data_IF_728411391159
#
_entry.id   IF_728411391159
#
_cell.length_a   1.000
_cell.length_b   1.000
_cell.length_c   1.000
_cell.angle_alpha   90.00
_cell.angle_beta   90.00
_cell.angle_gamma   90.00
#
_symmetry.space_group_name_H-M   'P 1'
#
loop_
_entity.id
_entity.type
_entity.pdbx_description
1 polymer ?
#
# COMPACT_ATOMS: atom_id res chain seq x y z
N UNK A 1 -16.44 -0.62 -21.28
CA UNK A 1 -15.68 0.38 -20.55
C UNK A 1 -16.35 0.98 -19.06
N UNK A 2 -16.84 1.01 -18.34
CA UNK A 2 -16.98 1.27 -17.15
C UNK A 2 -16.81 0.89 -15.64
N UNK A 3 -16.18 -0.51 -15.68
CA UNK A 3 -16.40 -1.43 -14.66
C UNK A 3 -14.89 -0.83 -13.73
N UNK A 4 -14.05 -0.32 -14.08
CA UNK A 4 -12.88 0.26 -13.25
C UNK A 4 -13.08 1.01 -12.96
N UNK A 5 -14.13 2.03 -12.88
CA UNK A 5 -14.45 3.61 -12.54
C UNK A 5 -15.24 3.81 -11.27
N UNK A 6 -15.78 2.39 -10.80
CA UNK A 6 -16.40 2.50 -9.53
C UNK A 6 -15.45 2.37 -7.99
N UNK A 7 -14.52 1.49 -8.47
CA UNK A 7 -13.11 1.89 -7.62
C UNK A 7 -12.35 3.35 -7.48
N UNK A 8 -12.11 3.56 -8.77
CA UNK A 8 -11.67 5.18 -8.76
C UNK A 8 -12.93 6.23 -8.30
N UNK A 9 -13.82 6.24 -8.43
CA UNK A 9 -14.91 7.28 -7.86
C UNK A 9 -14.97 6.82 -6.19
N UNK A 10 -14.88 5.66 -5.72
CA UNK A 10 -14.83 5.30 -4.01
C UNK A 10 -13.79 6.12 -3.61
N UNK A 11 -12.49 6.09 -4.49
CA UNK A 11 -11.00 6.46 -3.66
C UNK A 11 -11.51 8.03 -4.12
N UNK A 12 -11.88 8.89 -5.02
CA UNK A 12 -11.97 10.29 -4.95
C UNK A 12 -13.17 10.47 -3.70
N UNK A 13 -14.16 9.74 -3.68
CA UNK A 13 -14.84 10.26 -2.46
C UNK A 13 -14.60 9.96 -1.55
N UNK A 14 -13.70 8.57 -1.09
CA UNK A 14 -12.77 9.04 0.35
C UNK A 14 -12.07 9.90 0.35
N UNK A 15 -10.99 10.67 -0.71
CA UNK A 15 -9.81 11.83 -0.63
C UNK A 15 -10.47 12.55 -0.23
N UNK A 16 -11.84 13.03 -1.34
CA UNK A 16 -12.48 14.12 -1.18
C UNK A 16 -13.46 14.14 0.34
N UNK A 17 -13.38 12.84 1.23
CA UNK A 17 -13.88 13.55 2.33
C UNK A 17 -12.58 13.66 3.51
N UNK A 18 -11.11 12.84 3.08
CA UNK A 18 -10.52 12.94 4.08
C UNK A 18 -9.73 14.19 4.06
N UNK A 19 -9.60 14.88 2.99
CA UNK A 19 -9.34 15.83 2.75
C UNK A 19 -10.05 17.21 3.04
N UNK A 20 -11.64 17.14 3.25
CA UNK A 20 -12.57 18.15 4.07
C UNK A 20 -12.00 18.07 5.43
N UNK A 21 -11.79 16.93 6.24
CA UNK A 21 -11.18 16.73 7.04
C UNK A 21 -10.34 17.44 7.99
N UNK A 22 -9.12 17.57 6.82
CA UNK A 22 -8.30 18.47 7.62
C UNK A 22 -8.73 20.05 7.42
N UNK A 23 -9.80 20.13 6.56
CA UNK A 23 -10.41 21.75 6.49
C UNK A 23 -10.72 21.66 7.70
N UNK A 24 -12.00 21.01 8.28
CA UNK A 24 -12.35 21.16 9.76
C UNK A 24 -11.86 20.92 10.79
N UNK A 25 -11.02 19.99 10.84
CA UNK A 25 -9.85 19.74 11.81
C UNK A 25 -9.00 21.24 12.08
N UNK A 26 -9.08 21.89 11.18
CA UNK A 26 -7.81 22.76 11.40
C UNK A 26 -7.91 24.19 12.90
N UNK A 27 -8.55 24.52 12.83
CA UNK A 27 -9.11 25.39 13.72
C UNK A 27 -8.85 24.55 15.09
N UNK A 28 -9.01 23.41 15.68
CA UNK A 28 -9.35 22.83 16.66
C UNK A 28 -7.54 22.37 16.72
N UNK A 29 -6.94 21.78 15.96
CA UNK A 29 -5.23 21.66 16.03
C UNK A 29 -4.62 22.72 16.31
N UNK A 30 -5.29 23.80 15.67
CA UNK A 30 -4.60 25.52 15.75
C UNK A 30 -4.69 26.06 17.19
N UNK A 31 -5.76 25.32 17.59
CA UNK A 31 -6.17 25.44 19.25
C UNK A 31 -5.12 25.24 20.23
N UNK A 32 -5.02 23.84 19.76
CA UNK A 32 -4.44 22.75 20.89
C UNK A 32 -2.94 23.09 20.70
N UNK A 33 -2.58 23.44 19.60
CA UNK A 33 -1.25 23.57 19.04
C UNK A 33 -0.66 25.05 20.00
N UNK A 34 -1.46 26.24 19.89
CA UNK A 34 -1.30 27.53 20.69
C UNK A 34 -1.59 27.21 21.94
N UNK A 35 -2.57 26.45 22.68
CA UNK A 35 -2.36 26.07 24.16
C UNK A 35 -1.32 25.88 24.52
N UNK A 36 -0.76 24.32 23.93
CA UNK A 36 0.72 23.93 24.17
C UNK A 36 1.71 24.47 24.38
N UNK A 37 2.12 25.75 23.15
CA UNK A 37 2.78 26.31 23.17
C UNK A 37 2.63 27.67 24.28
N UNK A 38 1.86 28.13 24.83
CA UNK A 38 1.49 28.89 25.35
C UNK A 38 2.13 28.31 27.17
N UNK A 39 1.83 26.79 27.34
CA UNK A 39 1.84 26.46 28.52
C UNK A 39 3.32 26.23 28.55
N UNK A 40 3.89 25.69 27.46
CA UNK A 40 5.46 25.17 27.08
C UNK A 40 5.98 26.01 27.41
N UNK A 41 5.87 27.40 26.69
CA UNK A 41 6.75 28.61 26.78
C UNK A 41 6.48 29.20 28.60
N UNK A 42 5.78 29.19 28.99
CA UNK A 42 5.06 30.09 30.15
C UNK A 42 6.25 28.72 31.16
N UNK A 43 6.00 27.65 31.21
CA UNK A 43 6.95 26.84 31.99
C UNK A 43 8.43 26.86 31.79
N UNK A 44 9.17 26.99 30.46
CA UNK A 44 10.04 27.23 30.17
C UNK A 44 10.58 28.65 30.80
N UNK A 45 9.96 30.24 30.61
CA UNK A 45 10.35 31.35 31.63
C UNK A 45 10.11 31.26 33.17
N UNK A 46 9.05 30.35 33.54
CA UNK A 46 9.43 30.12 34.99
C UNK A 46 10.79 29.70 35.65
N UNK A 47 11.27 28.00 34.71
CA UNK A 47 12.37 27.09 35.07
C UNK A 47 13.11 28.07 34.92
N UNK A 48 13.45 29.35 33.72
CA UNK A 48 14.47 30.45 33.38
C UNK A 48 14.99 31.24 34.55
N UNK A 49 13.73 31.46 35.08
CA UNK A 49 13.58 32.78 36.17
C UNK A 49 13.99 32.23 37.45
N UNK A 50 14.41 30.65 37.63
CA UNK A 50 15.17 30.70 38.87
C UNK A 50 16.66 30.13 38.71
N UNK A 51 16.89 30.11 37.42
CA UNK A 51 18.18 29.89 37.18
C UNK A 51 19.44 30.91 37.23
N UNK A 52 20.27 31.16 38.17
CA UNK A 52 21.10 32.33 38.52
C UNK A 52 22.28 32.84 37.03
N UNK A 53 22.53 31.59 36.37
CA UNK A 53 23.86 31.55 35.37
C UNK A 53 23.77 31.20 33.97
N UNK A 54 22.53 31.09 33.48
CA UNK A 54 22.22 30.58 31.98
C UNK A 54 22.11 31.50 31.04
N UNK A 55 22.34 31.24 30.08
CA UNK A 55 22.27 31.77 28.79
C UNK A 55 21.01 31.91 28.25
N UNK A 56 20.03 32.79 28.63
CA UNK A 56 18.59 32.81 28.87
C UNK A 56 18.37 32.95 27.12
N UNK A 57 19.27 33.69 26.69
CA UNK A 57 19.47 33.91 25.29
C UNK A 57 19.60 32.80 24.40
N UNK A 58 20.39 32.25 24.58
CA UNK A 58 20.63 30.33 23.85
C UNK A 58 19.46 30.06 23.69
N UNK A 59 18.93 29.82 25.11
CA UNK A 59 17.83 28.75 25.59
C UNK A 59 16.58 29.43 24.90
N UNK A 60 16.29 30.61 24.63
CA UNK A 60 15.13 31.34 23.48
C UNK A 60 15.28 30.95 22.57
N UNK A 61 16.56 30.93 21.88
CA UNK A 61 16.22 30.87 20.40
C UNK A 61 16.03 29.25 20.67
N UNK A 62 16.91 28.36 20.77
CA UNK A 62 16.73 26.98 20.50
C UNK A 62 14.62 26.70 20.90
N UNK A 63 14.02 27.59 21.70
CA UNK A 63 12.67 27.27 22.04
C UNK A 63 11.97 27.85 20.63
N UNK A 64 12.24 29.14 20.43
CA UNK A 64 11.55 30.04 19.38
C UNK A 64 11.52 28.97 18.17
N UNK A 65 12.97 28.39 17.99
CA UNK A 65 13.56 27.52 16.36
C UNK A 65 12.64 26.48 16.70
N UNK A 66 12.52 25.36 17.69
CA UNK A 66 11.47 24.66 18.15
C UNK A 66 10.16 24.56 17.60
N UNK A 67 9.36 25.73 18.11
CA UNK A 67 8.10 25.98 18.02
C UNK A 67 7.67 26.36 16.78
N UNK A 68 8.89 27.13 16.27
CA UNK A 68 8.94 27.75 14.95
C UNK A 68 8.57 26.55 13.67
N UNK A 69 9.43 25.78 13.62
CA UNK A 69 9.46 24.46 13.12
C UNK A 69 8.19 23.69 13.25
N UNK A 70 7.61 23.38 14.50
CA UNK A 70 6.57 22.89 14.81
C UNK A 70 5.33 23.51 13.78
N UNK A 71 5.44 24.87 14.32
CA UNK A 71 4.14 26.11 13.59
C UNK A 71 4.18 25.49 12.26
N UNK A 72 5.35 25.34 11.73
CA UNK A 72 5.52 25.69 10.17
C UNK A 72 5.04 24.13 9.66
N UNK A 73 5.61 23.13 10.24
CA UNK A 73 4.79 21.74 9.74
C UNK A 73 3.73 21.72 9.52
N UNK A 74 2.86 21.92 11.44
CA UNK A 74 1.59 21.72 11.48
C UNK A 74 0.33 22.60 10.23
N UNK A 75 1.14 24.18 9.88
CA UNK A 75 0.64 25.03 9.27
C UNK A 75 0.47 24.41 7.49
N UNK A 76 1.95 23.25 7.34
CA UNK A 76 1.42 23.07 6.06
C UNK A 76 1.65 21.41 6.46
N UNK A 77 0.97 21.05 7.18
CA UNK A 77 1.20 19.48 7.10
C UNK A 77 0.12 18.53 5.68
N UNK A 78 -0.61 19.04 5.12
CA UNK A 78 -1.34 18.52 4.37
C UNK A 78 -0.16 18.60 2.83
N UNK A 79 0.02 19.73 2.46
CA UNK A 79 1.09 19.57 1.77
C UNK A 79 2.28 18.95 1.48
N UNK A 80 2.70 18.68 2.67
CA UNK A 80 3.78 18.42 3.03
C UNK A 80 3.71 16.68 3.01
N UNK A 81 2.62 16.15 4.08
CA UNK A 81 2.17 14.81 3.81
C UNK A 81 1.82 14.62 1.98
N UNK A 82 1.11 15.16 1.70
CA UNK A 82 1.20 15.23 -0.57
C UNK A 82 2.67 15.12 -0.78
N UNK A 83 3.70 15.73 -0.79
CA UNK A 83 5.09 15.79 -1.00
C UNK A 83 5.38 14.35 -0.39
N UNK A 84 5.26 14.07 0.62
CA UNK A 84 6.01 12.96 1.08
C UNK A 84 5.20 11.37 0.03
N UNK A 85 3.87 11.57 0.16
CA UNK A 85 3.55 10.62 -1.12
C UNK A 85 3.84 10.57 -2.13
N UNK A 86 3.60 11.69 -2.92
CA UNK A 86 4.08 11.46 -3.65
C UNK A 86 5.72 11.27 -4.59
N UNK A 87 6.53 11.74 -3.72
CA UNK A 87 7.59 11.34 -3.14
C UNK A 87 8.10 9.51 -3.39
N UNK A 88 7.38 9.02 -2.46
CA UNK A 88 7.36 7.82 -2.39
C UNK A 88 6.87 6.73 -3.36
N UNK A 89 6.09 7.13 -3.81
CA UNK A 89 4.78 6.86 -4.89
C UNK A 89 6.02 6.79 -6.22
N UNK A 90 6.44 8.24 -6.39
CA UNK A 90 7.43 8.10 -7.55
C UNK A 90 8.77 7.50 -7.53
N UNK A 91 9.59 7.65 -6.49
CA UNK A 91 10.65 6.59 -6.24
C UNK A 91 10.57 5.23 -6.30
N UNK A 92 9.26 4.88 -6.28
CA UNK A 92 8.55 3.49 -6.76
C UNK A 92 8.75 3.12 -7.76
N UNK A 93 7.79 3.90 -8.76
CA UNK A 93 7.54 4.04 -10.27
C UNK A 93 9.48 4.10 -10.76
N UNK A 94 10.35 5.21 -10.26
CA UNK A 94 11.07 5.18 -10.93
C UNK A 94 12.39 4.30 -10.76
N UNK A 95 11.79 3.08 -9.78
CA UNK A 95 12.64 1.72 -9.47
C UNK A 95 12.45 1.17 -10.28
N UNK A 96 11.05 0.81 -10.49
CA UNK A 96 10.70 -0.08 -11.06
C UNK A 96 10.90 0.04 -12.86
N UNK A 97 11.41 1.01 -13.83
CA UNK A 97 11.67 1.48 -14.92
C UNK A 97 10.29 1.45 -15.90
N UNK A 98 9.29 1.67 -14.91
CA UNK A 98 8.41 1.73 -16.12
C UNK A 98 7.61 2.79 -16.26
N UNK A 99 7.06 3.04 -17.43
CA UNK A 99 5.82 3.81 -18.31
C UNK A 99 5.03 4.81 -17.32
N UNK A 100 4.29 3.74 -16.03
CA UNK A 100 3.49 4.41 -15.15
C UNK A 100 3.69 5.80 -14.36
N UNK A 101 2.45 6.27 -14.49
CA UNK A 101 2.80 7.71 -13.74
C UNK A 101 2.52 7.26 -12.48
N UNK A 102 2.60 8.57 -11.39
CA UNK A 102 2.20 8.57 -9.81
C UNK A 102 0.61 8.95 -9.88
N UNK A 103 0.31 9.24 -10.96
CA UNK A 103 -0.97 9.31 -11.18
C UNK A 103 -2.16 8.32 -11.53
N UNK A 104 -1.43 7.07 -12.34
CA UNK A 104 -1.93 5.81 -12.53
C UNK A 104 -1.88 4.90 -11.03
N UNK A 105 -0.95 5.11 -10.43
CA UNK A 105 -0.91 4.39 -8.94
C UNK A 105 -2.16 4.94 -8.13
N UNK A 106 -2.57 6.52 -8.30
CA UNK A 106 -3.49 6.73 -7.66
C UNK A 106 -5.18 5.72 -8.12
N UNK A 107 -4.82 5.22 -8.81
CA UNK A 107 -5.99 5.14 -9.89
C UNK A 107 -6.20 3.14 -9.73
N UNK A 108 -5.79 2.40 -8.68
CA UNK A 108 -6.23 1.27 -8.67
C UNK A 108 -7.41 0.30 -9.32
N UNK A 109 -8.14 0.91 -9.91
CA UNK A 109 -8.81 0.69 -11.58
C UNK A 109 -7.97 0.12 -12.56
N UNK A 110 -6.65 1.03 -12.58
CA UNK A 110 -5.58 0.84 -13.74
C UNK A 110 -5.13 -0.70 -13.72
N UNK A 111 -4.86 -0.73 -12.31
CA UNK A 111 -4.68 -2.19 -12.03
C UNK A 111 -4.94 -3.56 -11.97
N UNK A 112 -6.33 -2.76 -11.69
CA UNK A 112 -7.56 -3.88 -12.29
C UNK A 112 -7.51 -4.06 -13.94
N UNK A 113 -7.81 -3.12 -14.85
CA UNK A 113 -7.53 -3.33 -16.10
C UNK A 113 -6.55 -3.79 -17.18
N UNK A 114 -5.07 -3.37 -16.26
CA UNK A 114 -3.92 -4.27 -16.49
C UNK A 114 -4.11 -6.14 -16.13
N UNK A 115 -4.84 -6.31 -14.95
CA UNK A 115 -5.35 -7.93 -15.12
C UNK A 115 -5.81 -8.22 -16.16
N UNK A 116 -7.07 -7.72 -16.58
CA UNK A 116 -8.37 -8.07 -17.33
C UNK A 116 -7.41 -7.63 -18.61
N UNK A 117 -7.19 -7.21 -19.08
CA UNK A 117 -6.08 -6.92 -20.63
C UNK A 117 -4.74 -8.04 -20.68
N UNK A 118 -3.89 -7.92 -19.07
CA UNK A 118 -3.32 -9.56 -19.52
C UNK A 118 -4.11 -11.13 -19.41
N UNK A 119 -5.06 -10.96 -18.97
CA UNK A 119 -6.04 -11.91 -19.21
C UNK A 119 -6.97 -12.21 -20.49
N UNK A 120 -7.03 -11.19 -21.27
CA UNK A 120 -7.85 -11.42 -22.93
C UNK A 120 -7.18 -12.52 -23.73
N UNK A 121 -6.11 -12.47 -23.97
CA UNK A 121 -5.18 -13.29 -25.14
C UNK A 121 -5.61 -14.68 -24.67
N UNK A 122 -6.04 -15.39 -23.03
CA UNK A 122 -6.36 -16.79 -22.58
C UNK A 122 -7.83 -16.63 -23.01
N UNK A 123 -8.85 -15.80 -22.71
CA UNK A 123 -10.06 -15.56 -23.22
C UNK A 123 -10.05 -15.76 -25.03
N UNK A 124 -9.55 -14.85 -25.79
CA UNK A 124 -9.78 -15.17 -27.46
C UNK A 124 -8.91 -16.34 -27.80
N UNK A 125 -8.04 -17.09 -27.03
CA UNK A 125 -7.76 -18.08 -27.23
C UNK A 125 -8.60 -19.53 -27.20
N UNK A 126 -9.43 -19.50 -26.22
CA UNK A 126 -10.73 -19.92 -25.63
C UNK A 126 -11.67 -19.95 -26.83
N UNK A 127 -11.71 -18.83 -27.36
CA UNK A 127 -13.02 -18.46 -28.03
C UNK A 127 -12.30 -19.39 -29.64
N UNK A 128 -11.08 -19.35 -30.18
CA UNK A 128 -10.48 -20.02 -31.09
C UNK A 128 -10.46 -21.45 -31.56
N UNK A 129 -10.69 -21.97 -30.28
CA UNK A 129 -10.62 -23.64 -29.39
C UNK A 129 -12.27 -23.86 -29.69
N UNK A 130 -13.36 -23.14 -29.41
CA UNK A 130 -14.53 -23.32 -29.61
C UNK A 130 -15.71 -23.86 -30.95
N UNK A 131 -14.47 -24.24 -31.98
CA UNK A 131 -14.95 -24.95 -32.94
C UNK A 131 -15.74 -26.42 -32.92
N UNK A 132 -16.99 -27.24 -33.35
CA UNK A 132 -17.67 -27.50 -32.82
C UNK A 132 -16.97 -29.03 -32.83
N UNK A 133 -16.13 -29.70 -33.46
CA UNK A 133 -15.30 -30.46 -33.31
C UNK A 133 -13.58 -30.41 -32.27
N UNK A 134 -13.02 -29.30 -32.05
CA UNK A 134 -12.09 -28.91 -31.45
C UNK A 134 -12.12 -28.75 -30.22
N UNK A 135 -13.90 -28.38 -29.68
CA UNK A 135 -14.30 -28.21 -28.12
C UNK A 135 -14.20 -29.63 -27.61
N UNK A 136 -14.62 -30.86 -28.18
CA UNK A 136 -14.52 -31.72 -27.98
C UNK A 136 -12.87 -32.65 -27.58
N UNK A 137 -12.21 -32.39 -28.72
CA UNK A 137 -10.85 -32.85 -28.74
C UNK A 137 -9.45 -32.46 -27.65
N UNK A 138 -10.15 -30.85 -27.18
CA UNK A 138 -9.30 -30.17 -26.43
C UNK A 138 -9.83 -29.67 -25.39
N UNK A 139 -11.16 -30.48 -24.91
CA UNK A 139 -11.72 -29.93 -23.29
C UNK A 139 -11.08 -29.99 -21.97
N UNK A 140 -10.01 -30.61 -22.21
CA UNK A 140 -9.11 -30.23 -21.02
C UNK A 140 -8.15 -28.91 -20.88
N UNK A 141 -7.73 -29.02 -22.33
CA UNK A 141 -7.38 -27.43 -22.46
C UNK A 141 -7.65 -26.38 -22.07
N UNK A 142 -9.34 -26.17 -22.84
CA UNK A 142 -10.18 -25.14 -23.05
C UNK A 142 -10.42 -25.19 -21.18
N UNK A 143 -10.91 -25.68 -20.47
CA UNK A 143 -10.95 -25.46 -18.85
C UNK A 143 -9.88 -25.26 -18.10
N UNK A 144 -8.43 -25.71 -18.34
CA UNK A 144 -7.47 -25.48 -17.64
C UNK A 144 -6.86 -23.53 -18.24
N UNK A 145 -7.81 -23.29 -19.18
CA UNK A 145 -6.91 -21.76 -19.55
C UNK A 145 -7.99 -21.13 -19.03
N UNK A 146 -9.16 -21.77 -18.99
CA UNK A 146 -10.41 -21.24 -18.06
C UNK A 146 -10.21 -20.26 -16.59
N UNK A 147 -9.64 -21.90 -16.31
CA UNK A 147 -9.09 -21.92 -15.06
C UNK A 147 -7.87 -21.05 -14.47
N UNK A 148 -6.85 -20.82 -15.48
CA UNK A 148 -5.98 -19.81 -15.70
C UNK A 148 -6.42 -18.31 -15.58
N UNK A 149 -7.18 -18.12 -16.50
CA UNK A 149 -7.61 -16.71 -16.74
C UNK A 149 -8.68 -16.26 -15.27
N UNK A 150 -9.58 -17.58 -14.72
CA UNK A 150 -10.24 -16.96 -13.33
C UNK A 150 -9.10 -16.31 -12.53
N UNK A 151 -8.15 -17.41 -12.41
CA UNK A 151 -6.65 -16.94 -11.51
C UNK A 151 -5.97 -16.01 -11.16
N UNK A 152 -5.57 -15.64 -12.80
CA UNK A 152 -5.05 -14.30 -12.91
C UNK A 152 -5.85 -13.15 -12.85
N UNK A 153 -7.54 -12.97 -13.10
CA UNK A 153 -8.20 -12.20 -12.88
C UNK A 153 -8.40 -11.85 -11.62
N UNK A 154 -8.59 -12.76 -10.43
CA UNK A 154 -9.08 -13.25 -9.33
C UNK A 154 -7.41 -12.44 -8.39
N UNK A 155 -5.87 -12.68 -8.91
CA UNK A 155 -4.85 -12.15 -8.38
C UNK A 155 -4.84 -10.83 -8.67
N UNK A 156 -5.11 -10.36 -9.65
CA UNK A 156 -5.05 -8.45 -9.62
C UNK A 156 -5.70 -7.99 -8.91
N UNK A 157 -7.34 -8.36 -9.36
CA UNK A 157 -8.70 -7.78 -8.21
C UNK A 157 -8.14 -7.91 -6.79
N UNK A 158 -7.48 -8.97 -6.18
CA UNK A 158 -6.55 -8.70 -5.28
C UNK A 158 -5.52 -7.99 -4.64
N UNK A 159 -4.72 -7.46 -5.41
CA UNK A 159 -3.84 -6.22 -6.43
C UNK A 159 -4.47 -4.99 -5.64
N UNK A 160 -5.56 -4.43 -6.48
CA UNK A 160 -6.71 -3.39 -7.07
C UNK A 160 -6.51 -2.97 -5.39
N UNK A 161 -7.49 -4.19 -4.92
CA UNK A 161 -8.05 -3.59 -3.48
C UNK A 161 -6.87 -3.36 -2.09
N UNK A 162 -5.29 -4.20 -2.36
CA UNK A 162 -4.59 -4.31 -1.58
C UNK A 162 -3.91 -2.66 -1.81
N UNK A 163 -3.90 -2.21 -2.49
CA UNK A 163 -3.61 -0.86 -3.15
C UNK A 163 -4.46 0.26 -2.65
N UNK A 164 -5.84 0.08 -2.84
CA UNK A 164 -6.72 0.97 -2.40
C UNK A 164 -6.79 0.72 -0.93
N UNK A 165 -6.48 -0.36 -0.41
CA UNK A 165 -6.38 -0.06 1.38
C UNK A 165 -5.06 0.98 1.73
N UNK A 166 -3.67 0.74 0.98
CA UNK A 166 -2.48 1.25 1.27
C UNK A 166 -3.06 2.77 0.96
N UNK A 167 -3.55 2.94 0.24
CA UNK A 167 -3.45 4.82 0.14
C UNK A 167 -4.95 5.21 0.80
N UNK A 168 -5.42 4.38 1.01
CA UNK A 168 -6.25 4.90 2.20
C UNK A 168 -5.65 4.76 3.83
N UNK A 169 -4.96 4.24 3.84
CA UNK A 169 -4.32 3.69 5.14
C UNK A 169 -3.55 5.29 5.01
N UNK A 170 -2.73 5.57 4.00
CA UNK A 170 -1.95 6.76 4.36
C UNK A 170 -2.35 7.79 4.56
N UNK A 171 -3.73 7.96 3.61
CA UNK A 171 -4.73 9.39 3.79
C UNK A 171 -5.23 9.61 5.44
N UNK A 172 -5.33 8.30 6.15
CA UNK A 172 -6.21 8.07 7.41
C UNK A 172 -4.94 8.20 8.33
N UNK A 173 -3.70 7.97 8.12
CA UNK A 173 -2.92 7.82 8.81
C UNK A 173 -2.29 9.80 8.79
N UNK A 174 -2.07 10.38 8.30
CA UNK A 174 -1.67 11.72 7.51
C UNK A 174 -2.65 12.29 8.54
N UNK A 175 -4.19 12.05 8.14
CA UNK A 175 -5.07 13.23 9.16
C UNK A 175 -5.21 12.89 10.78
N UNK A 176 -5.07 11.66 11.58
CA UNK A 176 -4.58 11.32 12.39
C UNK A 176 -3.22 11.87 13.13
N UNK A 177 -2.28 11.84 12.32
CA UNK A 177 -0.84 12.77 12.33
C UNK A 177 -1.26 14.09 12.28
N UNK A 178 -2.00 14.70 12.08
CA UNK A 178 -2.39 16.53 11.99
C UNK A 178 -3.07 16.38 13.45
N UNK A 179 -4.06 15.72 14.11
CA UNK A 179 -4.39 15.99 15.25
C UNK A 179 -3.60 15.48 16.26
N UNK A 180 -2.45 14.70 16.13
CA UNK A 180 -1.23 14.30 17.46
C UNK A 180 -0.12 15.19 16.83
N UNK A 181 0.66 16.01 15.88
CA UNK A 181 1.86 16.64 16.07
C UNK A 181 1.74 17.76 16.87
N UNK A 182 0.41 18.44 17.48
CA UNK A 182 0.41 19.62 18.52
C UNK A 182 1.26 18.92 19.62
N UNK A 183 0.91 17.67 19.75
CA UNK A 183 1.66 17.28 21.21
C UNK A 183 2.85 16.76 20.96
N UNK A 184 3.35 17.24 19.75
CA UNK A 184 5.04 17.10 19.79
C UNK A 184 5.43 18.04 20.54
N UNK A 185 4.96 19.68 20.79
CA UNK A 185 5.07 20.87 21.10
C UNK A 185 6.04 20.47 22.66
N UNK A 186 4.80 19.86 23.40
CA UNK A 186 5.16 19.45 24.85
C UNK A 186 5.81 18.35 25.15
N UNK A 187 7.38 18.24 25.69
CA UNK A 187 7.90 17.50 25.48
C UNK A 187 8.03 16.39 26.62
N UNK A 188 6.89 16.36 27.62
CA UNK A 188 6.04 15.01 27.72
C UNK A 188 5.19 14.16 27.42
N UNK A 189 4.44 15.17 25.75
CA UNK A 189 3.50 14.26 25.38
C UNK A 189 3.72 13.98 23.33
N UNK A 190 5.77 14.22 23.81
CA UNK A 190 5.90 14.26 22.13
C UNK A 190 5.85 12.83 21.90
N UNK A 191 6.34 11.62 22.55
CA UNK A 191 6.54 10.65 22.21
C UNK A 191 4.79 10.05 21.37
N UNK A 192 3.81 11.03 21.23
CA UNK A 192 2.60 10.96 20.67
C UNK A 192 2.56 10.98 19.53
N UNK A 193 3.46 12.28 19.09
CA UNK A 193 3.83 12.85 17.83
C UNK A 193 4.69 12.15 17.08
N UNK A 194 5.92 11.68 17.59
CA UNK A 194 7.18 10.58 17.43
C UNK A 194 6.37 9.42 16.91
N UNK A 195 5.48 8.69 17.10
CA UNK A 195 4.77 7.82 17.05
C UNK A 195 4.03 7.80 15.71
N UNK A 196 3.09 8.87 15.50
CA UNK A 196 2.60 8.66 14.16
C UNK A 196 3.34 8.93 13.66
N UNK A 197 4.44 10.53 13.28
CA UNK A 197 5.65 10.61 12.09
C UNK A 197 5.63 9.47 11.86
N UNK A 198 6.13 8.11 12.54
CA UNK A 198 6.59 7.13 12.33
C UNK A 198 5.90 6.42 11.58
N UNK A 199 4.41 6.26 11.71
CA UNK A 199 3.24 5.53 11.30
C UNK A 199 3.02 6.15 10.07
N UNK A 200 3.17 7.51 9.24
CA UNK A 200 3.11 8.29 7.98
C UNK A 200 4.47 7.77 7.14
N UNK A 201 5.47 7.62 8.24
CA UNK A 201 6.65 7.20 7.08
C UNK A 201 6.57 5.74 6.80
N UNK A 202 6.20 5.01 7.95
CA UNK A 202 5.54 3.47 7.55
C UNK A 202 4.93 3.37 6.51
N UNK A 203 3.47 3.90 6.53
CA UNK A 203 2.63 3.87 5.17
C UNK A 203 3.33 4.44 3.79
N UNK A 204 3.69 5.49 4.22
CA UNK A 204 4.53 6.29 2.79
C UNK A 204 5.52 5.04 2.10
N UNK A 205 6.27 4.07 2.88
CA UNK A 205 7.26 3.17 2.21
C UNK A 205 6.67 1.77 2.03
N UNK A 206 5.02 1.38 2.24
CA UNK A 206 4.15 0.75 1.63
C UNK A 206 3.41 1.21 0.52
N UNK A 207 3.28 2.15 0.34
CA UNK A 207 3.18 2.72 -0.86
C UNK A 207 4.25 2.72 -2.35
N UNK A 208 5.33 3.19 -1.63
CA UNK A 208 6.90 2.68 -2.58
C UNK A 208 7.00 1.49 -2.78
N UNK A 209 7.04 0.48 -1.81
CA UNK A 209 6.83 -1.15 -2.14
C UNK A 209 6.01 -1.71 -3.33
N UNK A 210 4.46 -0.96 -2.94
CA UNK A 210 3.65 -1.59 -3.64
C UNK A 210 3.89 -1.07 -5.14
N UNK A 211 4.36 0.20 -5.19
CA UNK A 211 4.39 0.78 -6.48
C UNK A 211 5.23 0.38 -7.23
N UNK A 212 6.25 -0.04 -6.63
CA UNK A 212 7.83 -0.80 -7.33
C UNK A 212 7.13 -2.49 -8.08
N UNK A 213 6.38 -3.05 -6.86
CA UNK A 213 5.65 -4.57 -7.16
C UNK A 213 4.71 -4.66 -8.53
N UNK A 214 3.72 -3.58 -8.29
CA UNK A 214 2.81 -3.39 -9.82
C UNK A 214 3.88 -2.49 -10.89
N UNK A 215 4.25 -1.73 -10.99
CA UNK A 215 5.75 -1.34 -12.17
C UNK A 215 6.38 -3.16 -12.74
N UNK A 216 7.00 -3.18 -11.42
CA UNK A 216 7.60 -4.49 -12.31
C UNK A 216 6.58 -5.47 -12.93
N UNK A 217 5.57 -6.10 -12.24
CA UNK A 217 4.49 -6.51 -12.68
C UNK A 217 3.76 -6.60 -13.89
N UNK A 218 3.63 -5.03 -14.20
CA UNK A 218 3.20 -4.62 -15.78
C UNK A 218 4.17 -4.85 -16.51
N UNK A 219 5.41 -4.88 -16.29
CA UNK A 219 6.62 -5.17 -17.74
C UNK A 219 6.57 -6.35 -17.79
N UNK A 220 6.62 -7.47 -16.77
CA UNK A 220 6.53 -8.91 -17.17
C UNK A 220 5.21 -9.55 -17.62
N UNK A 221 4.32 -8.77 -17.46
CA UNK A 221 2.85 -9.26 -18.28
C UNK A 221 3.06 -8.57 -19.41
N UNK A 222 3.12 -7.49 -19.72
CA UNK A 222 3.25 -7.40 -21.08
C UNK A 222 4.51 -8.20 -21.72
N UNK A 223 5.54 -8.58 -21.31
CA UNK A 223 6.33 -9.66 -22.02
C UNK A 223 5.71 -10.75 -22.25
N UNK A 224 4.72 -11.24 -21.20
CA UNK A 224 4.07 -12.44 -21.29
C UNK A 224 3.56 -12.37 -22.69
N UNK A 225 2.21 -11.45 -22.45
CA UNK A 225 1.33 -11.23 -23.90
C UNK A 225 2.08 -10.92 -25.43
N UNK A 226 2.87 -10.53 -24.99
CA UNK A 226 4.08 -10.46 -26.47
C UNK A 226 4.77 -11.79 -26.77
N UNK A 227 5.42 -12.59 -25.91
CA UNK A 227 5.75 -13.61 -26.46
C UNK A 227 4.64 -14.86 -26.71
N UNK A 228 3.85 -14.37 -26.77
CA UNK A 228 2.88 -15.70 -27.62
C UNK A 228 2.97 -15.32 -29.16
N UNK A 229 3.54 -14.27 -29.87
CA UNK A 229 4.01 -14.93 -30.96
C UNK A 229 2.76 -15.37 -32.28
N UNK A 230 1.02 -15.06 -31.47
CA UNK A 230 -0.22 -15.51 -32.04
C UNK A 230 0.03 -16.98 -32.82
N UNK A 231 0.32 -17.41 -31.77
CA UNK A 231 0.64 -19.43 -31.22
C UNK A 231 -0.62 -19.32 -30.17
N UNK A 232 -1.47 -20.03 -30.25
CA UNK A 232 -2.31 -20.45 -29.18
C UNK A 232 -1.42 -21.15 -28.10
N UNK A 233 -2.18 -20.54 -26.65
CA UNK A 233 -1.44 -20.82 -25.24
C UNK A 233 -1.22 -22.05 -25.17
N UNK A 234 -0.25 -22.74 -24.95
CA UNK A 234 -0.35 -24.28 -24.25
C UNK A 234 -0.80 -24.01 -22.85
N UNK A 235 -0.98 -24.88 -22.41
CA UNK A 235 -1.40 -25.64 -20.70
C UNK A 235 -0.22 -24.67 -20.21
N UNK A 236 0.75 -25.07 -20.42
CA UNK A 236 2.50 -25.07 -19.24
C UNK A 236 2.44 -23.39 -19.72
N UNK A 237 2.44 -22.92 -20.64
CA UNK A 237 2.59 -21.18 -20.78
C UNK A 237 0.62 -20.93 -19.85
N UNK A 238 0.25 -21.14 -19.69
CA UNK A 238 -0.92 -20.26 -19.05
C UNK A 238 -0.55 -20.56 -17.53
N UNK A 239 -0.24 -21.74 -17.61
CA UNK A 239 -0.19 -22.14 -15.59
C UNK A 239 1.66 -21.20 -15.34
N UNK A 240 2.85 -20.71 -16.29
CA UNK A 240 3.05 -20.10 -16.11
C UNK A 240 3.21 -18.89 -15.63
N UNK A 241 2.18 -18.05 -16.73
CA UNK A 241 1.55 -16.69 -15.79
C UNK A 241 0.81 -16.77 -14.81
N UNK A 242 0.07 -17.94 -14.43
CA UNK A 242 -0.88 -18.13 -13.39
C UNK A 242 0.27 -17.85 -12.26
N UNK A 243 1.25 -18.86 -12.64
CA UNK A 243 1.98 -18.42 -10.91
C UNK A 243 3.08 -17.32 -11.11
N UNK A 244 3.08 -16.69 -11.94
CA UNK A 244 3.73 -15.15 -11.61
C UNK A 244 2.66 -14.37 -10.97
N UNK A 245 1.43 -14.57 -11.77
CA UNK A 245 0.34 -13.56 -11.41
C UNK A 245 0.17 -14.00 -9.41
N UNK A 246 0.01 -15.19 -8.99
CA UNK A 246 -0.18 -15.42 -7.97
C UNK A 246 1.30 -15.02 -7.33
N UNK A 247 2.63 -14.92 -7.67
CA UNK A 247 3.65 -14.44 -7.18
C UNK A 247 3.65 -12.96 -6.60
N UNK A 248 3.37 -11.93 -7.97
CA UNK A 248 2.65 -10.87 -7.91
C UNK A 248 2.17 -10.47 -6.38
N UNK A 249 0.79 -11.05 -6.44
CA UNK A 249 -0.10 -11.08 -5.72
C UNK A 249 0.46 -11.26 -4.12
N UNK A 250 1.06 -12.68 -4.06
CA UNK A 250 1.89 -13.06 -3.06
C UNK A 250 2.80 -11.36 -2.35
N UNK A 251 3.55 -11.02 -3.06
CA UNK A 251 4.39 -9.73 -3.36
C UNK A 251 3.71 -8.42 -2.45
N UNK A 252 2.34 -8.58 -3.48
CA UNK A 252 1.79 -7.32 -3.18
C UNK A 252 0.93 -7.18 -1.64
N UNK A 253 0.68 -8.51 -1.21
CA UNK A 253 0.11 -9.01 0.28
C UNK A 253 1.44 -8.98 1.06
N UNK A 254 2.20 -9.49 1.07
CA UNK A 254 3.47 -9.39 2.44
C UNK A 254 4.75 -8.69 1.98
N UNK A 255 4.60 -7.74 0.71
CA UNK A 255 5.66 -6.12 0.47
C UNK A 255 5.30 -5.48 1.82
N UNK A 256 3.97 -4.48 1.95
CA UNK A 256 3.54 -3.66 2.91
C UNK A 256 4.04 -3.94 4.14
N UNK A 257 4.16 -5.71 4.38
CA UNK A 257 4.76 -5.89 5.56
C UNK A 257 5.96 -5.06 6.10
N UNK A 258 6.68 -5.22 4.97
CA UNK A 258 8.42 -4.67 4.86
C UNK A 258 8.45 -3.42 5.29
N UNK A 259 7.15 -2.50 5.15
CA UNK A 259 7.47 -1.35 5.68
C UNK A 259 7.07 -1.32 7.41
N UNK A 260 6.53 -2.12 7.63
CA UNK A 260 5.90 -1.98 9.03
C UNK A 260 7.11 -2.08 9.35
N UNK A 261 7.96 -3.12 9.61
CA UNK A 261 9.43 -3.94 10.30
C UNK A 261 10.65 -2.61 10.32
N UNK A 262 10.31 -2.09 9.36
CA UNK A 262 11.38 -0.90 9.69
C UNK A 262 11.42 0.14 10.02
N UNK A 263 9.78 0.55 10.14
CA UNK A 263 9.69 1.69 11.35
C UNK A 263 9.53 1.04 12.25
N UNK A 264 8.83 -0.03 13.34
CA UNK A 264 8.42 -0.57 14.27
C UNK A 264 9.95 -1.35 14.95
N UNK A 265 10.79 -1.32 13.89
CA UNK A 265 12.04 -2.02 15.05
C UNK A 265 12.05 -3.38 15.40
N UNK A 266 10.94 -4.22 15.20
CA UNK A 266 10.32 -5.42 15.38
C UNK A 266 10.62 -6.46 14.63
N UNK A 267 10.83 -7.72 14.94
CA UNK A 267 11.18 -8.93 13.99
C UNK A 267 9.40 -9.08 13.19
N UNK A 268 9.89 -8.82 11.72
CA UNK A 268 8.70 -8.74 10.71
C UNK A 268 8.37 -9.92 10.25
N UNK A 269 8.15 -11.19 10.78
CA UNK A 269 7.39 -12.17 10.81
C UNK A 269 6.14 -12.48 11.55
N UNK A 270 5.80 -11.60 11.88
CA UNK A 270 4.10 -12.13 12.82
C UNK A 270 3.01 -11.52 11.63
N UNK A 271 2.42 -12.84 11.98
CA UNK A 271 0.62 -12.75 10.98
C UNK A 271 0.57 -12.86 9.94
N UNK A 272 1.37 -12.37 9.06
CA UNK A 272 1.79 -13.14 7.27
C UNK A 272 1.89 -14.46 7.53
N UNK A 273 3.12 -14.82 7.99
CA UNK A 273 3.75 -15.88 7.81
C UNK A 273 2.97 -16.75 9.09
N UNK A 274 2.74 -16.76 9.71
CA UNK A 274 1.69 -17.63 11.08
C UNK A 274 0.87 -17.90 10.38
N UNK A 275 -0.30 -17.31 9.16
CA UNK A 275 -1.46 -17.70 8.56
C UNK A 275 -0.92 -18.79 7.24
N UNK A 276 0.31 -18.19 6.23
CA UNK A 276 0.80 -18.69 5.30
C UNK A 276 1.49 -20.20 5.37
N UNK A 277 1.79 -20.28 6.70
CA UNK A 277 2.53 -21.59 7.32
C UNK A 277 1.55 -22.56 7.97
N UNK A 278 0.85 -21.53 8.91
CA UNK A 278 -0.78 -22.37 9.26
C UNK A 278 -1.12 -23.20 8.35
N UNK A 279 -1.92 -22.12 6.94
CA UNK A 279 -2.16 -22.85 5.77
C UNK A 279 -1.64 -24.23 5.22
N UNK A 280 -0.09 -23.81 4.86
CA UNK A 280 0.57 -24.62 4.48
C UNK A 280 0.33 -25.92 4.98
N UNK A 281 1.03 -25.95 6.81
CA UNK A 281 1.15 -26.69 7.47
C UNK A 281 -0.52 -27.80 7.72
N UNK A 282 -1.12 -27.01 8.09
CA UNK A 282 -2.67 -27.37 8.30
C UNK A 282 -3.13 -28.13 6.70
N UNK A 283 -2.89 -27.64 5.27
CA UNK A 283 -3.38 -28.38 4.23
C UNK A 283 -2.34 -29.85 4.00
N UNK A 284 -0.88 -29.07 4.42
CA UNK A 284 -0.32 -30.54 4.17
C UNK A 284 -0.48 -31.77 5.38
N UNK A 285 -1.05 -31.33 6.51
CA UNK A 285 -1.39 -32.03 7.43
C UNK A 285 -2.96 -32.87 7.18
N UNK A 286 -3.95 -32.24 6.42
CA UNK A 286 -4.79 -32.80 6.10
C UNK A 286 -4.85 -33.58 4.80
N UNK A 287 -4.09 -33.20 3.79
CA UNK A 287 -3.77 -34.20 2.87
C UNK A 287 -3.06 -35.41 3.15
N UNK A 288 -1.62 -35.10 3.80
CA UNK A 288 -1.43 -36.39 4.70
C UNK A 288 -2.36 -37.51 5.62
N UNK A 289 -3.17 -36.80 6.10
CA UNK A 289 -3.85 -37.65 6.91
C UNK A 289 -4.73 -38.43 5.53
N UNK A 290 -5.53 -37.69 5.12
CA UNK A 290 -6.18 -38.14 3.68
C UNK A 290 -5.48 -39.38 3.04
N UNK A 291 -4.35 -39.06 2.57
CA UNK A 291 -3.44 -40.26 1.88
C UNK A 291 -2.78 -40.84 3.01
N UNK A 292 -2.88 -41.41 4.37
CA UNK A 292 -2.81 -42.38 5.28
C UNK A 292 -3.95 -42.96 5.18
N UNK A 293 -5.24 -42.47 5.27
CA UNK A 293 -6.49 -43.18 5.57
C UNK A 293 -6.92 -44.02 4.28
N UNK A 294 -6.31 -43.95 3.39
CA UNK A 294 -6.94 -44.38 1.85
C UNK A 294 -5.92 -45.65 1.89
N UNK A 295 -4.60 -45.08 2.34
CA UNK A 295 -3.72 -46.82 2.35
C UNK A 295 -4.51 -47.71 3.50
N UNK A 296 -5.06 -47.34 4.51
CA UNK A 296 -5.87 -48.19 5.19
C UNK A 296 -6.86 -48.57 5.22
N UNK A 297 -7.57 -48.15 4.05
CA UNK A 297 -9.25 -49.02 3.63
C UNK A 297 -8.70 -50.26 2.77
#
# INVERSE_FOLDING_TARGET
MQGAGVIDHFLEVFTRYIDSGFGLLRPEVAFIATTLIVIDVTLAALFWSWGADEDIIARLVKKTLFVGVFAYIIGNWNNLARIVFESFAGLGLKASGTGFTTADLLRPGKVAQTGLDAARPLLDSISDLMGWVSFFENFIQIACLMFAWALILLAFFILAIQLFITLIEFKLTTLAGFVLIPFGLFGKSAFMAERVLGNVISSGIKVLVLSVIIGIGSILFSEFTQGFNGATPSIDDAMTIVLAALSLLGLGIFGPGIANGLVSGGPQLGAGAAVGTGLAAGGMVAAGAAAVGAVAS
#
